data_IF_442681811707
#
_entry.id   IF_442681811707
#
_cell.length_a   1.000
_cell.length_b   1.000
_cell.length_c   1.000
_cell.angle_alpha   90.00
_cell.angle_beta   90.00
_cell.angle_gamma   90.00
#
_symmetry.space_group_name_H-M   'P 1'
#
loop_
_entity.id
_entity.type
_entity.pdbx_description
1 polymer ?
#
# COMPACT_ATOMS: atom_id res chain seq x y z
N UNK A 1 -20.75 87.84 -4.08
CA UNK A 1 -21.43 86.07 -3.92
C UNK A 1 -20.47 85.05 -3.59
N UNK A 2 -20.35 84.08 -2.70
CA UNK A 2 -19.75 83.40 -2.20
C UNK A 2 -20.25 82.22 -3.41
N UNK A 3 -19.17 81.56 -3.92
CA UNK A 3 -18.95 79.87 -3.38
C UNK A 3 -17.76 79.08 -3.77
N UNK A 4 -17.46 78.43 -2.58
CA UNK A 4 -15.93 77.70 -2.22
C UNK A 4 -15.87 76.57 -3.10
N UNK A 5 -14.75 76.38 -3.80
CA UNK A 5 -13.82 75.38 -2.83
C UNK A 5 -12.53 75.60 -3.71
N UNK A 6 -11.58 75.86 -3.04
CA UNK A 6 -10.22 75.31 -1.83
C UNK A 6 -10.61 73.21 -2.32
N UNK A 7 -9.66 72.72 -2.43
CA UNK A 7 -7.89 72.88 -2.05
C UNK A 7 -7.17 71.82 -2.38
N UNK A 8 -6.37 71.59 -3.22
CA UNK A 8 -4.54 71.11 -2.77
C UNK A 8 -4.98 69.34 -3.12
N UNK A 9 -3.71 68.88 -3.48
CA UNK A 9 -2.12 68.62 -3.90
C UNK A 9 -1.59 67.47 -3.68
N UNK A 10 -0.76 67.16 -4.36
CA UNK A 10 0.47 66.10 -4.06
C UNK A 10 0.08 64.74 -4.05
N UNK A 11 0.91 63.89 -4.65
CA UNK A 11 1.10 62.21 -4.52
C UNK A 11 1.36 61.27 -5.40
N UNK A 12 2.35 61.49 -6.14
CA UNK A 12 2.59 60.21 -7.07
C UNK A 12 2.72 58.95 -6.09
N UNK A 13 1.88 57.73 -6.46
CA UNK A 13 2.34 56.89 -6.49
C UNK A 13 2.20 55.79 -7.82
N UNK A 14 3.40 55.16 -8.01
CA UNK A 14 3.24 54.24 -8.97
C UNK A 14 2.72 53.12 -7.85
N UNK A 15 1.49 52.52 -8.98
CA UNK A 15 1.28 50.83 -8.42
C UNK A 15 2.07 49.87 -9.22
N UNK A 16 2.88 49.53 -9.29
CA UNK A 16 3.73 47.86 -9.38
C UNK A 16 2.06 47.16 -9.32
N UNK A 17 1.27 46.67 -10.32
CA UNK A 17 0.74 45.42 -10.43
C UNK A 17 1.18 44.46 -10.34
N UNK A 18 2.60 43.61 -9.45
CA UNK A 18 2.86 42.49 -9.23
C UNK A 18 1.48 41.04 -9.62
N UNK A 19 1.22 40.94 -10.37
CA UNK A 19 0.69 39.54 -10.96
C UNK A 19 1.52 38.27 -10.24
N UNK A 20 0.38 37.93 -8.61
CA UNK A 20 0.65 37.32 -7.51
C UNK A 20 -0.28 36.11 -8.43
N UNK A 21 0.81 35.47 -9.38
CA UNK A 21 0.19 34.03 -9.68
C UNK A 21 0.48 33.09 -8.03
N UNK A 22 -0.40 32.65 -7.48
CA UNK A 22 -0.42 32.01 -6.26
C UNK A 22 -0.31 30.46 -6.76
N UNK A 23 1.16 30.14 -6.92
CA UNK A 23 1.92 29.40 -7.16
C UNK A 23 0.70 28.48 -6.43
N UNK A 24 -0.01 27.56 -6.17
CA UNK A 24 -0.26 26.26 -5.95
C UNK A 24 0.91 25.89 -5.49
N UNK A 25 0.98 25.28 -3.90
CA UNK A 25 2.35 24.32 -3.39
C UNK A 25 2.17 23.02 -4.81
N UNK A 26 3.34 22.84 -5.58
CA UNK A 26 3.28 21.57 -6.21
C UNK A 26 3.57 20.67 -4.94
N UNK A 27 3.06 19.92 -4.30
CA UNK A 27 3.66 18.92 -3.60
C UNK A 27 4.90 18.48 -4.17
N UNK A 28 6.07 18.82 -3.46
CA UNK A 28 7.01 17.95 -3.95
C UNK A 28 6.88 16.42 -3.77
N UNK A 29 6.31 15.59 -4.70
CA UNK A 29 5.95 13.80 -4.65
C UNK A 29 7.64 14.21 -4.52
N UNK A 30 7.98 13.29 -2.74
CA UNK A 30 9.43 12.82 -2.64
C UNK A 30 9.31 11.69 -3.33
N UNK A 31 9.68 11.70 -4.29
CA UNK A 31 10.17 10.28 -4.97
C UNK A 31 10.62 9.07 -4.48
N UNK A 32 10.41 8.86 -3.72
CA UNK A 32 11.06 7.40 -2.89
C UNK A 32 11.17 6.72 -4.39
N UNK A 33 11.63 6.72 -5.21
CA UNK A 33 11.84 5.51 -5.88
C UNK A 33 12.76 4.14 -5.37
N UNK A 34 11.51 3.28 -5.04
CA UNK A 34 12.03 2.05 -5.19
C UNK A 34 12.76 1.29 -6.39
N UNK A 35 12.44 1.84 -7.52
CA UNK A 35 12.94 1.43 -8.45
C UNK A 35 14.14 2.10 -9.51
N UNK A 36 15.15 1.01 -9.43
CA UNK A 36 16.42 1.10 -9.88
C UNK A 36 16.30 1.47 -11.87
N UNK A 37 15.27 -0.10 -12.14
CA UNK A 37 15.06 0.41 -13.54
C UNK A 37 13.96 0.07 -14.18
N UNK A 38 12.95 0.16 -14.76
CA UNK A 38 12.16 -0.26 -15.58
C UNK A 38 12.94 -1.01 -17.00
N UNK A 39 12.21 -2.13 -17.08
CA UNK A 39 12.92 -3.20 -18.39
C UNK A 39 11.17 -3.95 -18.84
N UNK A 40 11.51 -3.54 -20.21
CA UNK A 40 10.55 -3.71 -20.97
C UNK A 40 9.28 -3.96 -20.39
N UNK A 41 9.28 -2.52 -20.01
CA UNK A 41 7.88 -1.60 -19.78
C UNK A 41 7.40 -0.62 -20.63
N UNK A 42 6.10 -0.37 -21.41
CA UNK A 42 5.70 0.84 -22.02
C UNK A 42 5.62 2.16 -20.82
N UNK A 43 5.07 3.21 -22.01
CA UNK A 43 5.34 4.40 -21.20
C UNK A 43 3.90 4.20 -20.57
N UNK A 44 2.94 3.59 -20.68
CA UNK A 44 1.43 3.50 -19.76
C UNK A 44 1.74 2.53 -18.93
N UNK A 45 2.26 1.25 -19.00
CA UNK A 45 2.96 0.69 -17.93
C UNK A 45 3.73 1.74 -17.10
N UNK A 46 4.85 1.95 -17.30
CA UNK A 46 5.55 2.41 -16.30
C UNK A 46 4.68 3.82 -15.27
N UNK A 47 3.97 4.74 -15.91
CA UNK A 47 2.86 5.56 -15.01
C UNK A 47 2.17 4.31 -14.19
N UNK A 48 1.27 3.25 -14.57
CA UNK A 48 0.67 2.78 -13.50
C UNK A 48 1.45 2.60 -11.82
N UNK A 49 2.69 1.97 -12.41
CA UNK A 49 3.54 1.35 -11.78
C UNK A 49 3.92 2.23 -10.73
N UNK A 50 4.76 3.85 -11.17
CA UNK A 50 5.05 4.68 -10.44
C UNK A 50 4.19 5.10 -9.92
N UNK A 51 2.53 5.22 -10.04
CA UNK A 51 1.54 5.21 -9.46
C UNK A 51 1.24 4.09 -7.91
N UNK A 52 1.44 2.78 -8.74
CA UNK A 52 1.22 1.70 -7.76
C UNK A 52 2.12 1.98 -6.47
N UNK A 53 3.41 1.77 -6.69
CA UNK A 53 4.33 2.04 -5.90
C UNK A 53 4.61 3.12 -4.85
N UNK A 54 4.09 4.29 -5.53
CA UNK A 54 3.86 5.81 -5.03
C UNK A 54 3.03 5.40 -3.60
N UNK A 55 1.92 4.75 -4.08
CA UNK A 55 0.66 3.99 -3.24
C UNK A 55 1.20 3.11 -2.36
N UNK A 56 2.36 2.72 -2.38
CA UNK A 56 2.81 1.15 -1.58
C UNK A 56 3.46 2.36 -0.39
N UNK A 57 4.51 3.56 -0.78
CA UNK A 57 4.94 4.07 0.06
C UNK A 57 3.88 4.75 1.32
N UNK A 58 2.62 5.65 0.74
CA UNK A 58 1.74 5.69 1.97
C UNK A 58 1.30 4.77 2.34
N UNK A 59 0.81 3.17 2.33
CA UNK A 59 0.75 2.52 2.80
C UNK A 59 1.79 1.97 4.01
N UNK A 60 2.82 1.98 3.29
CA UNK A 60 3.98 1.35 4.71
C UNK A 60 3.89 2.58 5.60
N UNK A 61 4.34 3.73 5.25
CA UNK A 61 4.95 5.28 6.06
C UNK A 61 3.69 5.05 7.20
N UNK A 62 2.28 4.94 6.80
CA UNK A 62 1.17 4.93 8.39
C UNK A 62 1.37 3.75 8.56
N UNK A 63 1.42 2.74 8.26
CA UNK A 63 1.67 1.16 8.43
C UNK A 63 2.33 1.10 9.86
N UNK A 64 3.74 1.56 9.80
CA UNK A 64 4.68 1.62 11.00
C UNK A 64 3.89 2.45 12.55
N UNK A 65 2.88 3.06 12.01
CA UNK A 65 2.40 3.83 12.87
C UNK A 65 0.73 2.86 13.71
N UNK A 66 0.47 1.48 13.38
CA UNK A 66 -0.35 0.82 13.14
C UNK A 66 -0.20 1.03 14.92
N UNK A 67 -1.78 0.99 15.23
CA UNK A 67 -2.11 0.74 16.65
C UNK A 67 -2.38 -0.94 16.55
N UNK A 68 -1.31 -1.58 17.56
CA UNK A 68 -1.65 -2.90 17.65
C UNK A 68 -2.77 -3.60 18.27
N UNK A 69 -3.66 -2.38 19.48
CA UNK A 69 -4.85 -2.39 19.88
C UNK A 69 -5.81 -2.80 19.02
N UNK A 70 -5.75 -2.25 17.51
CA UNK A 70 -7.15 -2.36 16.98
C UNK A 70 -6.95 -3.51 15.51
N UNK A 71 -7.97 -3.15 15.07
CA UNK A 71 -8.72 -4.54 14.12
C UNK A 71 -7.28 -5.28 12.57
N UNK A 72 -6.81 -3.84 12.52
CA UNK A 72 -5.63 -3.66 11.44
C UNK A 72 -4.92 -4.59 11.74
N UNK A 73 -4.45 -4.38 12.90
CA UNK A 73 -3.54 -5.53 13.61
C UNK A 73 -4.43 -6.78 13.84
N UNK A 74 -5.15 -6.71 14.67
CA UNK A 74 -5.88 -8.18 15.08
C UNK A 74 -6.34 -9.02 14.09
N UNK A 75 -6.57 -8.66 13.27
CA UNK A 75 -7.11 -9.31 12.09
C UNK A 75 -6.00 -9.79 10.95
N UNK A 76 -4.60 -9.52 11.26
CA UNK A 76 -3.80 -10.51 10.52
C UNK A 76 -2.32 -10.97 11.65
N UNK A 77 -2.40 -10.24 12.60
CA UNK A 77 -1.35 -10.58 13.44
C UNK A 77 -1.55 -11.40 15.05
N UNK A 78 -0.60 -11.73 15.74
CA UNK A 78 -0.79 -12.04 17.08
C UNK A 78 -1.19 -11.08 18.14
N UNK A 79 -1.88 -11.35 18.95
CA UNK A 79 -2.65 -9.99 20.52
C UNK A 79 -1.96 -10.10 21.62
N UNK A 80 -1.26 -10.81 21.32
CA UNK A 80 -0.87 -11.55 23.37
C UNK A 80 0.60 -12.40 22.72
N UNK A 81 1.39 -12.77 24.02
CA UNK A 81 2.37 -13.37 24.12
C UNK A 81 3.67 -13.02 23.44
N UNK A 82 4.56 -13.41 23.37
CA UNK A 82 5.93 -13.70 22.68
C UNK A 82 5.87 -13.71 21.19
N UNK A 83 4.91 -13.64 20.52
CA UNK A 83 4.42 -14.39 19.03
C UNK A 83 4.14 -12.84 18.48
N UNK A 84 2.85 -11.84 19.67
CA UNK A 84 2.67 -10.44 19.57
C UNK A 84 3.81 -9.58 19.25
N UNK A 85 5.37 -10.28 19.97
CA UNK A 85 6.30 -9.01 20.10
C UNK A 85 7.05 -9.38 19.10
N UNK A 86 7.34 -10.72 18.59
CA UNK A 86 7.66 -11.13 16.92
C UNK A 86 6.93 -10.42 15.91
N UNK A 87 5.56 -10.39 15.75
CA UNK A 87 5.03 -9.93 14.78
C UNK A 87 4.72 -8.37 14.53
N UNK A 88 5.05 -7.83 15.47
CA UNK A 88 5.42 -6.70 16.12
C UNK A 88 6.30 -6.13 15.72
N UNK A 89 7.80 -6.67 15.98
CA UNK A 89 8.84 -6.12 15.64
C UNK A 89 9.27 -6.57 14.34
N UNK A 90 8.95 -7.54 13.59
CA UNK A 90 8.75 -8.34 12.19
C UNK A 90 8.08 -7.08 10.87
N UNK A 91 6.73 -6.84 11.63
CA UNK A 91 5.91 -6.65 10.53
C UNK A 91 6.22 -5.20 10.26
N UNK A 92 6.65 -4.23 11.32
CA UNK A 92 7.10 -2.48 11.57
C UNK A 92 8.17 -2.86 10.95
N UNK A 93 9.16 -3.25 11.50
CA UNK A 93 10.87 -3.86 10.49
C UNK A 93 10.34 -4.30 9.03
N UNK A 94 9.30 -4.50 8.47
CA UNK A 94 9.35 -5.01 7.14
C UNK A 94 8.87 -3.58 6.50
N UNK A 95 7.70 -3.10 6.90
CA UNK A 95 7.41 -1.66 6.17
C UNK A 95 8.51 -0.43 6.30
N UNK A 96 8.99 -0.71 7.53
CA UNK A 96 10.08 0.46 7.47
C UNK A 96 11.25 0.28 6.58
N UNK A 97 11.40 -0.98 6.11
CA UNK A 97 12.92 -1.77 5.66
C UNK A 97 12.25 -1.56 4.16
N UNK A 98 10.68 -1.77 3.54
CA UNK A 98 10.68 -0.95 2.37
C UNK A 98 10.24 0.28 2.35
N UNK A 99 9.94 1.17 3.08
CA UNK A 99 9.45 2.58 3.12
C UNK A 99 10.89 3.25 3.13
N UNK A 100 11.99 3.14 2.98
CA UNK A 100 13.45 3.07 3.10
C UNK A 100 14.16 3.88 1.60
N UNK A 101 14.37 4.71 1.32
CA UNK A 101 15.05 5.07 0.26
C UNK A 101 16.67 4.34 -0.15
N UNK A 102 16.65 2.69 1.11
CA UNK A 102 17.81 2.46 0.87
C UNK A 102 17.44 1.17 -0.27
N UNK A 103 16.00 0.68 -0.26
CA UNK A 103 15.50 -0.17 -1.06
C UNK A 103 15.36 -0.11 -2.39
N UNK A 104 15.91 -1.12 -3.53
CA UNK A 104 15.87 -0.64 -4.18
C UNK A 104 15.84 -2.05 -5.34
N UNK A 105 14.76 -1.87 -6.15
CA UNK A 105 14.35 -2.93 -6.78
C UNK A 105 14.54 -3.33 -8.95
N UNK A 106 14.63 -3.88 -9.46
CA UNK A 106 14.28 -3.97 -11.11
C UNK A 106 12.95 -4.07 -10.92
N UNK A 107 12.33 -3.28 -11.81
CA UNK A 107 10.78 -4.25 -12.23
C UNK A 107 10.86 -4.36 -14.04
N UNK A 108 10.39 -5.32 -14.05
CA UNK A 108 10.63 -6.18 -15.54
C UNK A 108 8.89 -6.00 -16.02
N UNK A 109 8.53 -5.73 -16.63
CA UNK A 109 6.96 -5.88 -17.69
C UNK A 109 7.05 -6.73 -18.40
N UNK A 110 6.75 -8.13 -17.77
CA UNK A 110 6.25 -9.44 -18.28
C UNK A 110 5.62 -9.31 -19.58
N UNK A 111 5.95 -10.32 -20.70
CA UNK A 111 5.24 -10.82 -21.95
C UNK A 111 4.31 -11.47 -21.75
N UNK A 112 3.31 -12.07 -22.07
CA UNK A 112 2.19 -12.91 -21.88
C UNK A 112 2.15 -14.27 -21.68
N UNK A 113 3.50 -14.87 -22.37
CA UNK A 113 4.03 -16.30 -21.99
C UNK A 113 5.12 -16.07 -21.43
N UNK A 114 5.48 -14.92 -20.23
CA UNK A 114 6.33 -15.28 -19.06
C UNK A 114 6.08 -16.81 -18.19
N UNK A 115 6.82 -17.58 -18.11
CA UNK A 115 6.76 -18.07 -17.17
C UNK A 115 6.27 -18.12 -15.89
N UNK A 116 6.75 -16.74 -15.18
CA UNK A 116 6.44 -15.93 -13.91
C UNK A 116 5.29 -16.06 -13.75
N UNK A 117 4.14 -15.56 -15.15
CA UNK A 117 2.64 -15.24 -15.22
C UNK A 117 1.98 -16.19 -15.47
N UNK A 118 2.25 -17.37 -15.08
CA UNK A 118 1.75 -18.50 -14.69
C UNK A 118 0.13 -18.26 -14.55
N UNK A 119 -0.85 -18.63 -14.70
CA UNK A 119 -2.40 -18.66 -14.37
C UNK A 119 -3.36 -17.22 -13.50
N UNK A 120 -2.24 -16.43 -14.27
CA UNK A 120 -3.09 -15.24 -14.11
C UNK A 120 -2.75 -14.44 -12.87
N UNK A 121 -1.30 -14.65 -12.09
CA UNK A 121 -0.37 -14.36 -11.23
C UNK A 121 -0.46 -12.90 -11.52
N UNK A 122 -0.23 -11.64 -10.57
CA UNK A 122 -0.41 -10.58 -10.69
C UNK A 122 0.89 -9.92 -10.66
N UNK A 123 1.95 -10.16 -10.03
CA UNK A 123 3.33 -10.20 -9.96
C UNK A 123 4.33 -11.10 -9.27
N UNK A 124 5.94 -11.35 -9.37
CA UNK A 124 6.19 -12.25 -9.13
C UNK A 124 7.54 -11.35 -8.33
N UNK A 125 7.73 -11.72 -7.25
CA UNK A 125 9.07 -11.27 -6.61
C UNK A 125 9.89 -12.57 -6.71
N UNK A 126 11.32 -12.29 -7.01
CA UNK A 126 12.52 -13.34 -6.96
C UNK A 126 13.03 -13.47 -5.36
N UNK A 127 12.75 -14.56 -4.74
CA UNK A 127 13.31 -14.84 -3.20
C UNK A 127 14.84 -14.87 -2.67
N UNK A 128 15.13 -14.92 -4.12
CA UNK A 128 16.75 -15.53 -3.86
C UNK A 128 17.47 -14.60 -3.66
N UNK A 129 18.59 -14.70 -2.46
CA UNK A 129 19.95 -13.56 -2.11
C UNK A 129 20.44 -13.13 -3.28
N UNK A 130 20.67 -11.65 -3.13
CA UNK A 130 21.06 -10.69 -3.85
C UNK A 130 20.23 -10.75 -5.05
N UNK A 131 18.89 -11.17 -5.47
CA UNK A 131 18.15 -10.98 -6.22
C UNK A 131 17.08 -9.70 -5.83
N UNK A 132 16.90 -8.69 -6.52
CA UNK A 132 15.49 -7.48 -6.32
C UNK A 132 14.72 -7.17 -7.68
N UNK A 133 14.74 -8.59 -8.28
CA UNK A 133 13.83 -8.17 -9.53
C UNK A 133 12.60 -8.62 -9.42
N UNK A 134 11.71 -7.59 -9.43
CA UNK A 134 10.50 -7.95 -9.72
C UNK A 134 10.02 -8.13 -11.11
N UNK A 135 9.03 -9.05 -11.34
CA UNK A 135 8.41 -9.50 -12.54
C UNK A 135 7.18 -9.40 -12.16
N UNK A 136 6.26 -8.14 -13.61
CA UNK A 136 5.01 -7.59 -13.04
C UNK A 136 4.32 -8.27 -14.55
N UNK A 137 2.92 -9.13 -13.98
CA UNK A 137 2.43 -9.63 -15.39
C UNK A 137 1.39 -8.81 -16.10
N UNK A 138 1.10 -9.30 -17.20
CA UNK A 138 0.36 -8.51 -17.80
C UNK A 138 -0.98 -7.91 -17.50
N UNK A 139 -1.70 -8.92 -16.80
CA UNK A 139 -3.02 -8.94 -15.92
C UNK A 139 -2.91 -8.00 -14.55
N UNK A 140 -1.59 -7.37 -14.07
CA UNK A 140 -1.90 -6.32 -13.44
C UNK A 140 -1.98 -4.64 -14.63
N UNK A 141 -1.66 -4.96 -15.28
CA UNK A 141 -2.45 -3.42 -16.45
C UNK A 141 -3.48 -3.93 -17.05
N UNK A 142 -4.24 -4.97 -16.87
CA UNK A 142 -5.71 -4.00 -17.38
C UNK A 142 -6.76 -3.52 -16.57
N UNK A 143 -7.69 -2.88 -17.32
CA UNK A 143 -8.14 -2.09 -16.86
C UNK A 143 -9.73 -2.46 -16.15
N UNK A 144 -9.63 -4.18 -16.63
CA UNK A 144 -10.49 -4.45 -15.58
C UNK A 144 -10.59 -5.64 -14.33
N UNK A 145 -9.31 -5.82 -14.29
CA UNK A 145 -8.48 -6.48 -13.50
C UNK A 145 -9.02 -6.21 -11.79
N UNK A 146 -10.11 -7.26 -11.27
CA UNK A 146 -10.29 -6.78 -9.96
C UNK A 146 -9.35 -6.08 -8.74
N UNK A 147 -8.23 -6.47 -9.08
CA UNK A 147 -6.88 -6.99 -8.05
C UNK A 147 -6.44 -5.17 -7.94
N UNK A 148 -5.91 -4.74 -9.65
CA UNK A 148 -5.26 -4.02 -9.79
C UNK A 148 -5.75 -2.73 -10.95
N UNK A 149 -6.74 -2.82 -10.85
CA UNK A 149 -7.75 -2.04 -11.42
C UNK A 149 -7.96 -0.02 -10.56
N UNK A 150 -7.87 0.02 -9.51
CA UNK A 150 -7.61 0.51 -8.70
C UNK A 150 -6.62 1.15 -7.93
N UNK A 151 -6.43 2.61 -7.41
CA UNK A 151 -5.10 3.23 -6.94
C UNK A 151 -5.87 3.82 -5.27
N UNK A 152 -4.91 4.71 -4.23
CA UNK A 152 -5.51 5.10 -3.49
C UNK A 152 -6.80 6.12 -3.66
N UNK A 153 -6.27 7.20 -4.71
CA UNK A 153 -7.02 8.25 -5.49
C UNK A 153 -8.19 8.14 -6.44
N UNK A 154 -8.52 6.49 -6.96
CA UNK A 154 -9.46 5.96 -7.69
C UNK A 154 -10.47 6.79 -7.26
N UNK A 155 -11.15 7.33 -6.05
CA UNK A 155 -12.30 7.64 -5.70
C UNK A 155 -11.97 8.42 -4.53
N UNK A 156 -12.57 8.84 -4.22
CA UNK A 156 -13.35 10.19 -2.89
C UNK A 156 -12.75 9.95 -2.03
N UNK A 157 -11.83 10.25 -0.88
CA UNK A 157 -12.05 9.36 0.37
C UNK A 157 -13.39 9.32 0.94
N UNK A 158 -13.76 10.88 1.00
CA UNK A 158 -15.62 11.38 1.64
C UNK A 158 -16.41 11.54 0.44
N UNK A 159 -17.81 10.76 0.66
CA UNK A 159 -18.79 11.85 0.02
C UNK A 159 -18.81 13.07 0.68
N UNK A 160 -19.41 14.30 -0.21
CA UNK A 160 -18.90 15.61 0.54
C UNK A 160 -20.22 15.98 1.74
N UNK A 161 -19.85 16.91 2.13
CA UNK A 161 -20.92 17.19 3.40
C UNK A 161 -22.04 17.72 2.44
N UNK A 162 -22.84 16.83 3.21
CA UNK A 162 -24.76 17.32 2.78
C UNK A 162 -25.12 16.63 1.04
N UNK A 163 -24.60 16.44 1.00
CA UNK A 163 -24.45 15.94 -0.84
C UNK A 163 -25.62 13.90 -0.85
N UNK A 164 -26.25 13.92 -0.73
CA UNK A 164 -27.14 12.80 -1.13
C UNK A 164 -26.15 12.13 -2.19
N UNK A 165 -25.99 10.42 -1.79
CA UNK A 165 -25.10 9.91 -3.25
C UNK A 165 -26.45 9.86 -4.37
N UNK A 166 -26.37 10.32 -5.07
CA UNK A 166 -27.50 10.65 -7.11
C UNK A 166 -27.73 9.07 -7.16
N UNK A 167 -28.99 8.79 -6.94
CA UNK A 167 -29.07 7.80 -7.19
C UNK A 167 -29.28 7.65 -8.94
N UNK A 168 -29.08 8.09 -9.63
CA UNK A 168 -29.48 8.65 -11.37
C UNK A 168 -28.34 9.56 -11.95
N UNK A 169 -27.32 10.13 -11.61
CA UNK A 169 -26.04 10.52 -11.57
C UNK A 169 -24.88 9.83 -11.98
N UNK A 170 -23.91 9.79 -12.76
CA UNK A 170 -22.63 8.94 -11.75
C UNK A 170 -22.12 8.61 -10.85
N UNK A 171 -22.42 7.62 -10.64
CA UNK A 171 -22.07 7.39 -8.59
C UNK A 171 -20.79 7.89 -8.79
N UNK A 172 -20.24 8.68 -8.15
CA UNK A 172 -19.07 8.99 -7.46
C UNK A 172 -18.99 8.19 -6.46
N UNK A 173 -17.98 6.64 -6.50
CA UNK A 173 -17.65 5.56 -5.80
C UNK A 173 -16.80 6.76 -4.59
N UNK A 174 -16.69 6.36 -3.16
CA UNK A 174 -16.93 7.02 -2.44
C UNK A 174 -15.83 5.87 -1.29
N UNK A 175 -14.47 6.15 -1.05
CA UNK A 175 -13.79 4.79 -0.13
C UNK A 175 -14.54 4.51 0.79
N UNK A 176 -14.91 5.52 1.89
CA UNK A 176 -15.34 5.33 3.11
C UNK A 176 -17.02 4.79 2.65
N UNK A 177 -17.51 3.65 2.17
CA UNK A 177 -18.95 3.33 2.06
C UNK A 177 -19.24 2.21 3.24
N UNK A 178 -20.31 2.94 4.01
CA UNK A 178 -20.54 1.48 4.69
C UNK A 178 -20.95 -0.17 4.43
N UNK A 179 -20.46 -1.26 5.47
CA UNK A 179 -20.67 -2.61 4.54
C UNK A 179 -20.03 -2.80 3.78
N UNK A 180 -18.90 -2.03 2.90
CA UNK A 180 -18.05 -2.76 1.99
C UNK A 180 -17.36 -3.90 2.72
N UNK A 181 -16.97 -4.62 2.39
CA UNK A 181 -16.03 -6.44 2.35
C UNK A 181 -14.60 -5.11 2.54
N UNK A 182 -13.51 -5.85 2.79
CA UNK A 182 -12.15 -5.90 2.56
C UNK A 182 -12.15 -5.56 0.87
N UNK A 183 -12.78 -6.61 0.08
CA UNK A 183 -12.36 -6.52 -1.47
C UNK A 183 -12.58 -5.24 -1.98
N UNK A 184 -13.89 -4.37 -1.72
CA UNK A 184 -14.17 -2.93 -2.07
C UNK A 184 -12.91 -2.19 -1.90
N UNK A 185 -11.91 -2.41 -1.15
CA UNK A 185 -10.79 -1.50 -1.00
C UNK A 185 -9.09 -1.76 -1.82
N UNK A 186 -9.56 -2.91 -2.30
CA UNK A 186 -8.31 -2.91 -2.82
C UNK A 186 -7.99 -2.48 -4.09
N UNK A 187 -6.25 -2.07 -4.16
CA UNK A 187 -6.23 -1.48 -4.86
C UNK A 187 -4.44 -1.92 -5.34
N UNK A 188 -3.88 -1.47 -6.51
CA UNK A 188 -2.59 -2.25 -7.07
C UNK A 188 -1.54 -2.11 -6.39
N UNK A 189 -1.81 -0.77 -5.24
CA UNK A 189 -0.54 -0.93 -4.53
C UNK A 189 -0.69 -2.28 -3.11
N UNK A 190 -1.41 -2.36 -2.68
CA UNK A 190 -1.42 -4.03 -1.98
C UNK A 190 -0.45 -5.02 -2.38
N UNK A 191 -0.77 -5.25 -3.79
CA UNK A 191 -0.10 -6.76 -4.22
C UNK A 191 1.04 -6.30 -4.85
N UNK A 192 1.82 -5.14 -5.29
CA UNK A 192 3.00 -4.82 -5.26
C UNK A 192 3.20 -4.77 -3.87
N UNK A 193 3.03 -4.03 -2.72
CA UNK A 193 3.63 -4.49 -1.73
C UNK A 193 3.51 -5.59 -1.05
N UNK A 194 2.96 -6.44 -1.30
CA UNK A 194 2.83 -8.17 -1.17
C UNK A 194 4.09 -8.68 -1.68
N UNK A 195 4.10 -8.57 -2.99
CA UNK A 195 5.72 -8.76 -3.69
C UNK A 195 6.93 -8.26 -3.43
N UNK A 196 6.77 -7.01 -3.04
CA UNK A 196 7.79 -6.49 -1.93
C UNK A 196 8.69 -7.25 -0.91
N UNK A 197 7.55 -7.81 -0.08
CA UNK A 197 7.96 -8.52 1.22
C UNK A 197 8.73 -9.88 0.80
N UNK A 198 8.78 -10.35 -0.21
CA UNK A 198 9.16 -11.26 -0.62
C UNK A 198 10.65 -11.53 -0.88
N UNK A 199 11.59 -10.17 -1.17
CA UNK A 199 13.05 -9.94 -0.83
C UNK A 199 13.68 -10.19 0.05
N UNK A 200 14.57 -11.10 -0.17
CA UNK A 200 16.00 -10.97 0.73
C UNK A 200 16.36 -10.15 1.66
N UNK A 201 16.59 -8.98 0.17
CA UNK A 201 17.30 -7.92 0.58
C UNK A 201 16.01 -6.77 1.88
N UNK A 202 15.00 -6.83 1.39
CA UNK A 202 14.08 -6.06 3.08
C UNK A 202 13.65 -6.88 3.97
N UNK A 203 13.63 -8.47 3.67
CA UNK A 203 13.50 -9.06 4.76
C UNK A 203 14.87 -8.86 5.90
N UNK A 204 15.87 -9.24 5.14
CA UNK A 204 17.33 -8.82 6.24
C UNK A 204 17.60 -7.31 6.50
N UNK A 205 16.50 -6.61 6.00
CA UNK A 205 16.88 -5.59 6.34
C UNK A 205 15.83 -4.91 7.69
N UNK A 206 15.13 -5.96 7.53
CA UNK A 206 13.82 -5.74 8.90
C UNK A 206 14.30 -6.66 9.83
N UNK A 207 15.17 -7.06 9.68
CA UNK A 207 15.70 -8.54 10.53
C UNK A 207 15.21 -9.59 10.46
N UNK A 208 14.38 -9.68 9.81
CA UNK A 208 13.13 -10.59 10.21
C UNK A 208 14.49 -12.42 10.14
N UNK A 209 14.55 -13.51 10.54
CA UNK A 209 15.11 -14.64 10.79
C UNK A 209 15.49 -15.20 9.27
N UNK A 210 16.73 -15.76 9.06
CA UNK A 210 16.95 -16.45 7.90
C UNK A 210 15.66 -17.99 8.08
N UNK A 211 15.50 -18.48 6.81
CA UNK A 211 14.21 -19.34 6.83
C UNK A 211 14.50 -20.01 5.55
N UNK A 212 14.37 -21.38 5.41
CA UNK A 212 14.31 -22.18 4.03
C UNK A 212 12.68 -21.99 3.65
N UNK A 213 12.56 -21.35 2.62
CA UNK A 213 11.42 -21.63 2.00
C UNK A 213 10.65 -22.79 1.05
N UNK A 214 9.23 -22.59 0.67
CA UNK A 214 8.97 -23.68 0.16
C UNK A 214 9.29 -24.07 -1.36
N UNK A 215 10.15 -22.92 -1.75
CA UNK A 215 10.54 -23.28 -2.93
C UNK A 215 12.26 -23.79 -2.68
N UNK A 216 12.88 -24.16 -1.46
CA UNK A 216 14.41 -24.51 -1.40
C UNK A 216 14.90 -23.58 -1.03
N UNK A 217 14.85 -21.95 -1.38
CA UNK A 217 15.57 -20.87 -0.76
C UNK A 217 15.55 -20.48 0.07
N UNK A 218 17.19 -20.08 0.69
CA UNK A 218 17.34 -19.57 1.92
C UNK A 218 17.17 -18.27 1.87
N UNK A 219 16.33 -17.55 2.48
CA UNK A 219 16.12 -16.08 2.68
C UNK A 219 15.55 -15.38 3.81
N UNK A 220 15.59 -14.30 3.58
CA UNK A 220 14.88 -13.51 5.05
C UNK A 220 13.55 -12.72 4.32
N UNK A 221 13.24 -12.84 3.27
CA UNK A 221 11.51 -12.86 3.05
C UNK A 221 10.30 -13.37 3.56
N UNK A 222 9.16 -12.74 2.92
CA UNK A 222 7.95 -13.56 3.52
C UNK A 222 7.76 -14.89 2.58
N UNK A 223 7.25 -15.90 2.55
CA UNK A 223 6.13 -16.73 2.26
C UNK A 223 4.49 -16.76 1.72
N UNK A 224 4.33 -17.02 1.03
CA UNK A 224 2.85 -17.74 0.70
C UNK A 224 2.40 -18.43 1.02
N UNK A 225 1.40 -18.50 2.33
CA UNK A 225 0.78 -19.28 2.99
C UNK A 225 -0.36 -20.11 1.76
N UNK A 226 -1.15 -19.65 1.76
CA UNK A 226 -2.70 -19.77 0.69
C UNK A 226 -2.39 -18.65 -0.48
N UNK A 227 -2.64 -19.32 -1.10
CA UNK A 227 -2.69 -17.99 -2.57
C UNK A 227 -4.34 -17.99 -2.98
N UNK A 228 -4.79 -18.81 -2.46
CA UNK A 228 -6.54 -18.45 -3.09
C UNK A 228 -7.01 -17.95 -1.89
N UNK A 229 -8.59 -16.90 -2.30
CA UNK A 229 -8.72 -16.21 -0.80
C UNK A 229 -7.81 -15.92 -0.21
N UNK A 230 -6.55 -15.09 -0.45
CA UNK A 230 -5.77 -14.44 0.18
C UNK A 230 -5.56 -13.70 1.10
N UNK A 231 -7.35 -13.14 1.18
CA UNK A 231 -6.91 -12.36 2.69
C UNK A 231 -7.90 -13.27 3.62
N UNK A 232 -8.80 -13.96 3.34
CA UNK A 232 -9.60 -15.01 4.55
C UNK A 232 -8.51 -16.12 4.51
N UNK A 233 -7.34 -16.29 3.90
CA UNK A 233 -6.51 -16.86 4.42
C UNK A 233 -5.36 -15.98 5.58
N UNK A 234 -5.09 -15.25 4.88
CA UNK A 234 -4.47 -13.88 6.04
C UNK A 234 -5.18 -14.28 7.16
N UNK A 235 -6.14 -13.54 7.69
CA UNK A 235 -7.04 -13.79 8.53
C UNK A 235 -7.31 -14.86 9.20
N UNK A 236 -7.67 -16.12 8.57
CA UNK A 236 -7.35 -17.36 9.00
C UNK A 236 -6.14 -17.84 9.67
N UNK A 237 -5.41 -17.31 9.44
CA UNK A 237 -3.31 -17.93 9.61
C UNK A 237 -3.46 -17.10 11.36
N UNK A 238 -3.88 -15.61 11.36
CA UNK A 238 -3.29 -14.77 12.90
C UNK A 238 -4.60 -15.70 13.45
N UNK A 239 -5.79 -16.08 13.16
CA UNK A 239 -6.55 -16.78 14.14
C UNK A 239 -6.61 -17.88 14.83
N UNK A 240 -5.75 -18.48 13.49
CA UNK A 240 -5.28 -20.20 14.41
C UNK A 240 -3.87 -20.13 15.23
N UNK A 241 -3.56 -18.56 14.97
CA UNK A 241 -2.20 -18.97 15.97
C UNK A 241 -2.69 -18.06 17.11
N UNK A 242 -3.39 -17.07 17.32
CA UNK A 242 -4.52 -16.65 18.26
C UNK A 242 -4.64 -17.44 19.17
N UNK A 243 -5.22 -18.46 18.65
CA UNK A 243 -6.09 -19.31 18.93
C UNK A 243 -5.44 -20.50 19.88
N UNK A 244 -4.19 -21.08 19.21
CA UNK A 244 -3.68 -22.09 19.48
C UNK A 244 -1.96 -21.71 19.60
N UNK A 245 -1.20 -21.12 19.35
CA UNK A 245 0.19 -20.45 19.69
C UNK A 245 1.08 -21.94 19.77
N UNK A 246 1.08 -22.66 20.84
CA UNK A 246 1.75 -24.03 21.35
C UNK A 246 1.62 -25.06 20.19
N UNK A 247 0.02 -25.06 19.60
CA UNK A 247 0.34 -26.06 19.25
C UNK A 247 1.19 -25.84 17.29
N UNK A 248 0.27 -24.63 17.21
CA UNK A 248 0.93 -23.82 16.12
C UNK A 248 2.86 -23.64 15.44
N UNK A 249 3.08 -23.86 17.08
CA UNK A 249 4.79 -24.02 16.95
C UNK A 249 5.29 -25.48 16.88
N UNK A 250 4.52 -25.88 17.74
CA UNK A 250 4.56 -27.97 17.45
C UNK A 250 4.29 -28.26 16.05
N UNK A 251 3.07 -27.70 15.60
CA UNK A 251 3.09 -27.89 14.01
C UNK A 251 4.33 -27.28 12.57
N UNK A 252 5.58 -26.81 13.52
CA UNK A 252 6.10 -25.68 12.69
C UNK A 252 5.22 -24.97 11.46
N UNK A 253 3.93 -24.44 12.17
CA UNK A 253 3.28 -23.55 11.39
C UNK A 253 3.92 -22.35 10.83
N UNK A 254 3.36 -21.67 9.45
CA UNK A 254 4.32 -20.39 9.41
C UNK A 254 3.32 -19.36 10.19
N UNK A 255 4.67 -18.27 10.63
CA UNK A 255 4.21 -17.32 11.99
C UNK A 255 3.52 -16.16 10.83
N UNK A 256 2.49 -15.23 11.11
CA UNK A 256 1.88 -14.44 10.74
C UNK A 256 2.81 -12.95 9.95
N UNK A 257 3.97 -13.16 10.64
CA UNK A 257 4.53 -12.16 10.01
C UNK A 257 5.70 -12.27 8.88
N UNK A 258 5.41 -13.83 8.87
CA UNK A 258 6.30 -14.32 7.46
C UNK A 258 5.70 -14.57 6.48
N UNK A 259 4.00 -14.08 6.51
CA UNK A 259 2.93 -13.98 5.21
C UNK A 259 3.10 -12.95 4.57
N UNK A 260 3.13 -12.75 3.35
CA UNK A 260 3.21 -11.83 2.87
C UNK A 260 1.51 -11.14 2.85
N UNK A 261 0.93 -11.62 2.66
CA UNK A 261 -0.83 -10.76 2.70
C UNK A 261 -0.60 -10.32 4.11
N UNK A 262 -0.32 -11.30 5.16
CA UNK A 262 -0.79 -10.48 6.52
C UNK A 262 -0.02 -9.32 6.29
N UNK A 263 1.08 -8.85 5.50
CA UNK A 263 1.97 -7.59 6.01
C UNK A 263 1.28 -6.45 5.48
N UNK A 264 0.68 -7.02 3.64
CA UNK A 264 0.58 -6.07 2.69
C UNK A 264 -1.12 -5.58 2.91
N UNK A 265 -2.06 -6.71 3.62
CA UNK A 265 -3.23 -6.40 3.96
C UNK A 265 -4.09 -5.60 5.17
N UNK A 266 -2.84 -5.44 6.18
CA UNK A 266 -2.91 -5.12 7.50
C UNK A 266 -2.45 -3.49 7.16
N UNK A 267 -1.70 -3.21 6.03
CA UNK A 267 -1.23 -2.24 5.62
C UNK A 267 -2.54 -1.43 5.11
N UNK A 268 -2.82 -2.32 4.00
CA UNK A 268 -4.34 -1.48 3.13
C UNK A 268 -5.15 -1.58 4.67
N UNK A 269 -5.69 -1.94 5.28
CA UNK A 269 -6.49 -1.95 6.00
C UNK A 269 -6.70 -1.00 7.47
N UNK A 270 -5.29 -0.85 7.75
CA UNK A 270 -4.72 0.01 8.75
C UNK A 270 -5.28 1.46 7.88
N UNK A 271 -4.90 1.84 6.79
CA UNK A 271 -4.80 3.12 5.87
C UNK A 271 -6.65 3.48 5.74
N UNK A 272 -7.45 2.68 5.29
CA UNK A 272 -8.70 2.93 5.29
C UNK A 272 -9.47 2.96 6.42
N UNK A 273 -8.78 1.96 7.78
CA UNK A 273 -9.27 2.62 9.33
C UNK A 273 -9.08 3.73 9.59
N UNK A 274 -8.10 4.52 9.61
CA UNK A 274 -7.35 5.97 9.39
C UNK A 274 -8.33 6.99 9.13
N UNK A 275 -8.78 6.70 7.84
CA UNK A 275 -9.23 7.64 6.57
C UNK A 275 -11.35 7.26 6.77
N UNK A 276 -11.22 6.29 6.93
CA UNK A 276 -12.85 6.31 6.81
C UNK A 276 -13.15 5.63 8.24
N UNK A 277 -13.52 6.66 9.36
CA UNK A 277 -14.29 6.28 10.93
C UNK A 277 -15.20 4.93 10.84
N UNK A 278 -14.39 4.25 10.66
CA UNK A 278 -14.76 3.15 10.84
C UNK A 278 -14.34 2.11 11.84
N UNK A 279 -15.31 2.88 13.03
CA UNK A 279 -15.07 1.69 14.17
C UNK A 279 -14.71 0.63 14.13
N UNK A 280 -15.54 -0.73 13.59
CA UNK A 280 -15.29 -1.68 13.37
C UNK A 280 -14.87 -3.10 12.19
N UNK A 281 -14.02 -3.77 12.99
CA UNK A 281 -13.23 -4.51 11.26
C UNK A 281 -14.08 -4.58 10.11
N UNK A 282 -13.39 -4.14 9.19
CA UNK A 282 -13.86 -4.21 7.74
C UNK A 282 -14.15 -5.95 7.26
N UNK A 283 -15.47 -5.80 7.00
CA UNK A 283 -15.84 -7.18 6.51
C UNK A 283 -15.14 -8.32 5.55
N UNK A 284 -15.04 -9.58 5.31
CA UNK A 284 -14.91 -10.12 4.73
C UNK A 284 -15.45 -10.28 3.04
#
# INVERSE_FOLDING_TARGET
MLSLYQVFSAGAALLLYSNGASAAPTARTSSVSYIEKYASCDTAQVQKLEKAFTDVHTLVTLAETIDTSKHPWSNYFRTKGAGKTEDEKYAKGMWKAIASPNFKITVTCAASDNAACKSGSIAYADPTPGKNDMTVCPVFFKSDTPESKNNLDSRHMHAPEGERPSRKGPKKEYWCEDHKSIKWYEVAAQHILHEMTHFDSVGKQAGLPEYTGKDGVKAHGTDDWKTTNYIKNARLLATNWQKDEAKCEKNNEMPPYRNADNIAISALEWYFTKHCPLEASIPL
#
